data_IF_058116857391
#
_entry.id   IF_058116857391
#
_cell.length_a   1.000
_cell.length_b   1.000
_cell.length_c   1.000
_cell.angle_alpha   90.00
_cell.angle_beta   90.00
_cell.angle_gamma   90.00
#
_symmetry.space_group_name_H-M   'P 1'
#
loop_
_entity.id
_entity.type
_entity.pdbx_description
1 polymer ?
#
# COMPACT_ATOMS: atom_id res chain seq x y z
N UNK A 1 9.03 -21.52 -20.85
CA UNK A 1 8.94 -20.25 -20.70
C UNK A 1 8.24 -19.34 -19.78
N UNK A 2 8.82 -19.40 -18.37
CA UNK A 2 7.88 -18.78 -17.41
C UNK A 2 7.87 -16.87 -18.08
N UNK A 3 6.85 -16.53 -18.34
CA UNK A 3 7.00 -14.72 -18.61
C UNK A 3 7.22 -14.31 -17.40
N UNK A 4 8.87 -13.59 -17.23
CA UNK A 4 8.51 -12.84 -16.12
C UNK A 4 7.85 -11.41 -16.43
N UNK A 5 6.78 -11.32 -14.91
CA UNK A 5 5.77 -11.04 -15.02
C UNK A 5 6.58 -9.47 -14.33
N UNK A 6 6.42 -8.24 -15.00
CA UNK A 6 7.10 -6.98 -14.68
C UNK A 6 5.65 -5.90 -13.93
N UNK A 7 5.59 -5.47 -13.25
CA UNK A 7 5.01 -4.59 -12.05
C UNK A 7 5.39 -3.29 -12.38
N UNK A 8 4.61 -2.60 -12.41
CA UNK A 8 4.90 -1.16 -12.48
C UNK A 8 3.88 -0.18 -11.26
N UNK A 9 4.54 0.20 -10.27
CA UNK A 9 4.01 1.17 -9.14
C UNK A 9 3.82 2.48 -10.06
N UNK A 10 2.60 3.04 -9.08
CA UNK A 10 2.33 4.87 -9.51
C UNK A 10 1.87 5.23 -8.23
N UNK A 11 2.35 6.37 -8.05
CA UNK A 11 1.55 7.52 -7.03
C UNK A 11 0.44 8.17 -7.86
N UNK A 12 -0.62 7.75 -6.97
CA UNK A 12 -2.13 8.56 -7.77
C UNK A 12 -2.21 9.53 -6.81
N UNK A 13 -2.65 10.97 -7.28
CA UNK A 13 -2.92 12.34 -7.06
C UNK A 13 -4.25 12.84 -7.00
N UNK A 14 -4.99 12.27 -6.65
CA UNK A 14 -6.09 12.91 -6.29
C UNK A 14 -6.57 14.68 -6.51
N UNK A 15 -7.51 15.04 -7.41
CA UNK A 15 -7.40 16.63 -7.91
C UNK A 15 -8.71 17.07 -7.65
N UNK A 16 -8.72 17.53 -7.00
CA UNK A 16 -10.30 18.48 -6.74
C UNK A 16 -11.01 19.10 -7.79
N UNK A 17 -12.44 18.63 -8.41
CA UNK A 17 -12.64 19.21 -9.60
C UNK A 17 -11.93 18.66 -11.18
N UNK A 18 -11.15 17.65 -11.25
CA UNK A 18 -9.95 17.22 -11.83
C UNK A 18 -10.23 15.59 -11.95
N UNK A 19 -9.90 15.37 -13.59
CA UNK A 19 -9.08 13.63 -13.17
C UNK A 19 -7.55 13.53 -12.47
N UNK A 20 -7.90 12.64 -11.94
CA UNK A 20 -6.52 12.13 -10.91
C UNK A 20 -5.67 11.72 -12.36
N UNK A 21 -3.87 12.22 -12.08
CA UNK A 21 -3.35 11.78 -12.70
C UNK A 21 -2.00 10.92 -11.53
N UNK A 22 -1.75 10.18 -12.65
CA UNK A 22 -0.89 9.12 -12.43
C UNK A 22 0.50 9.08 -12.50
N UNK A 23 1.30 9.39 -11.15
CA UNK A 23 2.78 9.58 -11.23
C UNK A 23 3.86 8.02 -11.83
N UNK A 24 4.49 7.78 -12.47
CA UNK A 24 5.00 6.31 -12.13
C UNK A 24 6.32 6.63 -11.23
N UNK A 25 6.26 5.51 -10.51
CA UNK A 25 7.68 5.91 -9.34
C UNK A 25 8.78 4.08 -10.11
N UNK A 26 8.33 3.89 -11.05
CA UNK A 26 9.08 2.68 -11.10
C UNK A 26 8.72 0.81 -10.96
N UNK A 27 9.31 0.20 -11.13
CA UNK A 27 9.46 -1.54 -11.31
C UNK A 27 8.84 -1.54 -9.92
N UNK A 28 8.20 -2.58 -9.41
CA UNK A 28 8.09 -3.73 -8.04
C UNK A 28 8.42 -4.64 -8.28
N UNK A 29 9.08 -4.89 -7.20
CA UNK A 29 9.66 -6.60 -7.43
C UNK A 29 8.97 -7.87 -6.99
N UNK A 30 8.81 -8.73 -7.48
CA UNK A 30 8.27 -9.95 -6.75
C UNK A 30 9.45 -10.94 -5.80
N UNK A 31 8.97 -11.22 -4.51
CA UNK A 31 9.74 -12.33 -4.03
C UNK A 31 8.49 -13.04 -3.04
N UNK A 32 9.74 -14.10 -2.75
CA UNK A 32 9.03 -15.04 -1.63
C UNK A 32 9.34 -14.88 -0.13
N UNK A 33 9.19 -14.92 1.03
CA UNK A 33 9.67 -14.85 2.39
C UNK A 33 9.85 -16.39 2.28
N UNK A 34 10.53 -16.54 3.82
CA UNK A 34 11.18 -18.07 4.14
C UNK A 34 10.01 -18.48 4.53
N UNK A 35 8.81 -18.21 4.77
CA UNK A 35 7.34 -19.04 5.30
C UNK A 35 6.53 -18.97 4.36
N UNK A 36 6.59 -18.54 3.27
CA UNK A 36 6.44 -19.02 1.90
C UNK A 36 5.01 -18.42 1.17
N UNK A 37 5.35 -16.67 1.48
CA UNK A 37 4.33 -15.54 1.50
C UNK A 37 4.85 -14.83 0.03
N UNK A 38 3.59 -14.40 -0.72
CA UNK A 38 4.57 -13.97 -1.83
C UNK A 38 4.29 -12.02 -1.43
N UNK A 39 5.62 -11.71 -1.82
CA UNK A 39 5.32 -10.25 -1.73
C UNK A 39 6.03 -9.42 -2.69
N UNK A 40 5.66 -7.71 -2.76
CA UNK A 40 6.14 -7.09 -3.49
C UNK A 40 6.97 -5.76 -2.80
N UNK A 41 8.20 -5.41 -3.51
CA UNK A 41 9.04 -4.81 -3.32
C UNK A 41 8.94 -3.62 -4.34
N UNK A 42 8.80 -2.15 -3.60
CA UNK A 42 9.03 -1.19 -4.16
C UNK A 42 9.93 -0.58 -3.67
N UNK A 43 10.98 -0.12 -4.31
CA UNK A 43 12.45 0.30 -4.02
C UNK A 43 12.41 2.06 -3.73
N UNK A 44 12.01 2.34 -5.19
CA UNK A 44 11.22 3.71 -5.17
C UNK A 44 10.39 4.41 -3.50
N UNK A 45 9.81 3.99 -3.36
CA UNK A 45 9.30 4.17 -1.46
C UNK A 45 9.67 3.40 -0.64
N UNK A 46 10.75 2.79 -0.83
CA UNK A 46 10.94 1.83 0.34
C UNK A 46 9.71 0.92 0.81
N UNK A 47 8.97 0.57 0.03
CA UNK A 47 8.00 0.30 0.41
C UNK A 47 7.63 -1.26 0.48
N UNK A 48 7.31 -2.28 1.23
CA UNK A 48 7.42 -3.78 1.14
C UNK A 48 5.56 -4.37 1.58
N UNK A 49 5.02 -5.00 0.50
CA UNK A 49 3.63 -5.28 0.91
C UNK A 49 4.00 -6.74 0.65
N UNK A 50 3.50 -7.56 1.64
CA UNK A 50 3.19 -8.92 1.96
C UNK A 50 2.18 -9.17 1.93
N UNK A 51 1.49 -10.65 1.32
CA UNK A 51 0.27 -11.54 1.82
C UNK A 51 0.03 -11.26 3.33
N UNK A 52 -1.15 -11.24 3.98
CA UNK A 52 -1.10 -11.97 5.33
C UNK A 52 -0.77 -13.23 5.38
N UNK A 53 -0.99 -13.70 6.71
CA UNK A 53 -0.80 -15.32 7.05
C UNK A 53 -2.15 -15.50 6.96
N UNK A 54 -2.61 -16.98 6.49
CA UNK A 54 -4.00 -17.31 6.52
C UNK A 54 -4.68 -17.47 7.98
N UNK A 55 -5.27 -16.49 8.23
CA UNK A 55 -6.38 -16.66 9.74
C UNK A 55 -5.47 -15.09 10.56
N UNK A 56 -4.95 -14.89 10.01
CA UNK A 56 -4.75 -12.88 10.20
C UNK A 56 -5.52 -11.72 9.64
N UNK A 57 -6.83 -12.07 10.18
CA UNK A 57 -7.60 -10.65 9.83
C UNK A 57 -6.79 -9.32 9.95
N UNK A 58 -7.16 -8.77 8.56
CA UNK A 58 -6.60 -7.22 8.22
C UNK A 58 -7.06 -6.21 9.53
N UNK A 59 -6.42 -6.07 10.36
CA UNK A 59 -6.68 -4.96 10.93
C UNK A 59 -6.71 -3.64 10.34
N UNK A 60 -7.77 -3.17 10.83
CA UNK A 60 -8.28 -1.94 10.18
C UNK A 60 -7.54 -0.64 10.66
N UNK A 61 -6.98 0.36 10.51
CA UNK A 61 -6.27 1.18 11.29
C UNK A 61 -7.64 2.22 12.36
N UNK A 62 -7.70 1.93 13.22
CA UNK A 62 -8.71 2.67 14.12
C UNK A 62 -8.52 4.00 14.05
N UNK A 63 -8.77 4.78 13.16
CA UNK A 63 -8.85 6.62 13.35
C UNK A 63 -9.31 7.09 14.73
N UNK A 64 -8.77 6.60 15.65
CA UNK A 64 -9.60 7.60 17.15
C UNK A 64 -9.52 8.93 16.73
N UNK A 65 -10.79 9.47 16.46
CA UNK A 65 -11.42 10.93 16.41
C UNK A 65 -11.33 11.33 17.85
N UNK A 66 -9.91 11.56 18.50
CA UNK A 66 -10.83 12.29 19.52
C UNK A 66 -10.96 13.22 19.60
N UNK A 67 -12.90 13.69 19.82
CA UNK A 67 -13.47 14.79 19.64
C UNK A 67 -13.27 15.33 21.34
N UNK A 68 -12.27 16.88 21.38
CA UNK A 68 -12.50 17.29 22.50
C UNK A 68 -13.23 18.24 22.81
N UNK A 69 -14.56 17.57 23.78
CA UNK A 69 -15.88 18.89 23.81
C UNK A 69 -15.53 19.90 24.53
N UNK A 70 -15.59 20.49 24.02
CA UNK A 70 -14.98 22.36 24.81
C UNK A 70 -16.38 22.23 25.79
N UNK A 71 -15.70 22.30 26.91
CA UNK A 71 -15.57 22.57 27.83
C UNK A 71 -16.35 24.32 28.26
N UNK A 72 -17.56 24.68 27.49
CA UNK A 72 -17.49 26.09 27.71
C UNK A 72 -18.22 26.37 29.32
N UNK A 73 -17.76 27.77 29.77
CA UNK A 73 -17.59 28.34 31.33
C UNK A 73 -18.71 28.21 32.19
#
# INVERSE_FOLDING_TARGET
MTKAVDFKAYLVTPRKDKEDFWNGIGGAFKFKTEDGREGIRVPTLNLVIIEPKAGEENQEPQSENTETDGRAA
#
